data_IF_396549062739
#
_entry.id   IF_396549062739
#
_cell.length_a   1.000
_cell.length_b   1.000
_cell.length_c   1.000
_cell.angle_alpha   90.00
_cell.angle_beta   90.00
_cell.angle_gamma   90.00
#
_symmetry.space_group_name_H-M   'P 1'
#
loop_
_entity.id
_entity.type
_entity.pdbx_description
1 polymer ?
#
# COMPACT_ATOMS: atom_id res chain seq x y z
N UNK A 1 19.14 -6.81 -22.60
CA UNK A 1 17.67 -7.45 -22.81
C UNK A 1 16.81 -6.35 -23.17
N UNK A 2 15.99 -6.79 -24.68
CA UNK A 2 15.48 -5.90 -25.58
C UNK A 2 13.96 -5.21 -24.40
N UNK A 3 13.87 -4.41 -25.09
CA UNK A 3 12.40 -3.88 -24.63
C UNK A 3 11.06 -4.83 -24.22
N UNK A 4 11.28 -5.38 -25.41
CA UNK A 4 10.08 -6.55 -26.17
C UNK A 4 10.49 -7.81 -24.92
N UNK A 5 11.24 -8.45 -24.42
CA UNK A 5 11.69 -8.54 -23.39
C UNK A 5 10.74 -8.70 -22.03
N UNK A 6 11.53 -7.38 -21.74
CA UNK A 6 11.00 -6.82 -20.60
C UNK A 6 9.29 -7.04 -20.68
N UNK A 7 9.15 -6.09 -21.42
CA UNK A 7 7.36 -6.60 -21.14
C UNK A 7 7.00 -7.88 -21.46
N UNK A 8 7.30 -8.67 -21.95
CA UNK A 8 6.86 -10.11 -22.04
C UNK A 8 6.98 -10.67 -20.49
N UNK A 9 8.18 -10.26 -20.15
CA UNK A 9 8.23 -10.92 -18.64
C UNK A 9 7.52 -9.71 -17.21
N UNK A 10 6.90 -8.26 -17.82
CA UNK A 10 6.11 -7.66 -17.29
C UNK A 10 4.31 -8.50 -17.15
N UNK A 11 4.15 -8.70 -18.21
CA UNK A 11 2.68 -9.29 -18.57
C UNK A 11 3.08 -11.16 -17.69
N UNK A 12 3.93 -11.89 -17.93
CA UNK A 12 3.78 -12.83 -17.72
C UNK A 12 3.62 -12.79 -15.53
N UNK A 13 4.65 -11.69 -14.94
CA UNK A 13 4.52 -11.48 -13.65
C UNK A 13 2.90 -10.98 -13.53
N UNK A 14 2.40 -10.42 -14.10
CA UNK A 14 1.00 -9.57 -14.10
C UNK A 14 0.34 -10.55 -13.65
N UNK A 15 0.09 -11.96 -15.02
CA UNK A 15 -0.78 -12.74 -15.11
C UNK A 15 -0.77 -13.97 -13.55
N UNK A 16 0.67 -13.41 -13.06
CA UNK A 16 1.11 -14.50 -12.24
C UNK A 16 0.64 -13.63 -10.64
N UNK A 17 0.58 -12.77 -10.31
CA UNK A 17 0.13 -11.86 -9.23
C UNK A 17 -1.09 -11.69 -9.53
N UNK A 18 -2.20 -11.25 -10.48
CA UNK A 18 -3.38 -11.31 -10.43
C UNK A 18 -4.23 -12.53 -10.32
N UNK A 19 -3.65 -14.26 -10.75
CA UNK A 19 -4.12 -15.09 -10.60
C UNK A 19 -3.82 -15.29 -8.73
N UNK A 20 -2.56 -14.89 -8.14
CA UNK A 20 -2.61 -15.10 -6.71
C UNK A 20 -3.80 -14.21 -5.99
N UNK A 21 -3.86 -13.38 -6.30
CA UNK A 21 -4.63 -12.42 -5.69
C UNK A 21 -6.17 -12.75 -5.83
N UNK A 22 -6.89 -13.45 -7.01
CA UNK A 22 -7.93 -13.95 -7.34
C UNK A 22 -8.36 -15.02 -6.08
N UNK A 23 -6.96 -16.02 -6.11
CA UNK A 23 -6.86 -16.80 -5.53
C UNK A 23 -7.23 -16.91 -3.30
N UNK A 24 -6.66 -15.73 -3.10
CA UNK A 24 -7.04 -14.98 -1.74
C UNK A 24 -7.84 -14.38 -1.35
N UNK A 25 -8.63 -13.88 -2.58
CA UNK A 25 -9.45 -12.67 -2.42
C UNK A 25 -10.37 -13.20 -1.72
N UNK A 26 -11.24 -14.12 -1.17
CA UNK A 26 -12.30 -14.54 -0.10
C UNK A 26 -12.02 -14.73 1.21
N UNK A 27 -10.45 -15.05 1.56
CA UNK A 27 -10.29 -15.01 2.60
C UNK A 27 -9.26 -13.77 2.94
N UNK A 28 -8.81 -13.04 2.08
CA UNK A 28 -8.07 -11.95 2.64
C UNK A 28 -8.31 -10.61 3.46
N UNK A 29 -9.26 -10.53 4.19
CA UNK A 29 -9.93 -9.83 5.42
C UNK A 29 -9.73 -10.65 6.57
N UNK A 30 -9.95 -12.00 6.52
CA UNK A 30 -9.69 -12.26 7.94
C UNK A 30 -8.22 -12.06 8.61
N UNK A 31 -7.58 -11.79 7.62
CA UNK A 31 -6.44 -11.43 7.90
C UNK A 31 -6.00 -9.94 8.29
N UNK A 32 -6.31 -9.16 6.90
CA UNK A 32 -5.88 -7.59 6.38
C UNK A 32 -6.75 -6.44 6.86
N UNK A 33 -8.19 -6.94 7.36
CA UNK A 33 -9.07 -5.89 7.51
C UNK A 33 -8.92 -5.52 8.96
N UNK A 34 -9.40 -4.10 9.10
CA UNK A 34 -9.10 -4.05 10.47
C UNK A 34 -9.82 -4.37 11.37
N UNK A 35 -10.51 -5.42 11.30
CA UNK A 35 -11.43 -6.03 12.72
C UNK A 35 -10.37 -7.50 13.16
N UNK A 36 -9.76 -7.67 12.10
CA UNK A 36 -8.74 -9.20 12.44
C UNK A 36 -7.85 -8.71 12.96
N UNK A 37 -6.91 -7.50 12.64
CA UNK A 37 -6.13 -7.07 13.48
C UNK A 37 -5.56 -5.92 14.17
N UNK A 38 -5.64 -5.59 15.25
CA UNK A 38 -5.91 -3.70 15.76
C UNK A 38 -4.47 -3.11 15.47
N UNK A 39 -3.53 -3.66 14.92
CA UNK A 39 -2.43 -2.93 14.50
C UNK A 39 -2.78 -2.12 12.71
N UNK A 40 -3.24 -3.31 12.17
CA UNK A 40 -3.68 -2.82 11.18
C UNK A 40 -5.33 -2.12 11.39
N UNK A 41 -5.89 -1.85 12.00
CA UNK A 41 -6.70 -0.97 12.69
C UNK A 41 -5.93 0.42 12.66
N UNK A 42 -4.79 0.58 13.19
CA UNK A 42 -4.06 1.68 13.92
C UNK A 42 -3.61 2.17 12.45
N UNK A 43 -3.21 1.27 11.52
CA UNK A 43 -2.98 1.74 9.94
C UNK A 43 -3.64 2.57 9.77
N UNK A 44 -4.87 1.69 9.26
CA UNK A 44 -5.54 2.42 8.69
C UNK A 44 -6.24 3.90 9.17
N UNK A 45 -6.39 3.84 10.39
CA UNK A 45 -7.15 4.81 11.04
C UNK A 45 -6.16 6.08 10.69
N UNK A 46 -4.66 5.76 10.73
CA UNK A 46 -3.85 6.63 11.00
C UNK A 46 -3.57 7.27 9.17
N UNK A 47 -3.37 6.00 8.68
CA UNK A 47 -3.29 6.28 6.35
C UNK A 47 -5.11 7.57 6.12
N UNK A 48 -6.22 7.09 6.98
CA UNK A 48 -7.41 7.48 6.54
C UNK A 48 -7.27 9.45 7.05
N UNK A 49 -6.29 9.41 8.41
CA UNK A 49 -6.36 11.05 9.11
C UNK A 49 -5.25 11.47 7.66
N UNK A 50 -4.31 10.88 7.29
CA UNK A 50 -3.54 11.31 6.83
C UNK A 50 -4.12 11.89 5.06
N UNK A 51 -4.61 10.78 4.58
CA UNK A 51 -5.84 10.99 3.10
C UNK A 51 -6.44 12.72 3.70
N UNK A 52 -7.34 12.70 4.66
CA UNK A 52 -7.98 13.75 4.78
C UNK A 52 -7.55 14.80 5.01
N UNK A 53 -6.25 14.97 5.47
CA UNK A 53 -5.30 16.10 5.73
C UNK A 53 -4.51 16.91 4.75
N UNK A 54 -4.29 16.07 3.04
CA UNK A 54 -3.64 16.26 2.03
C UNK A 54 -4.86 15.94 1.16
N UNK A 55 -6.24 15.86 1.00
CA UNK A 55 -6.50 15.67 -0.50
C UNK A 55 -7.70 16.20 -0.32
N UNK A 56 -8.41 17.33 -1.23
CA UNK A 56 -9.27 18.40 -1.17
C UNK A 56 -10.14 17.69 -1.31
N UNK A 57 -11.21 18.29 -0.13
CA UNK A 57 -12.72 17.57 0.44
C UNK A 57 -13.93 17.45 -0.74
N UNK A 58 -14.32 16.20 -0.44
CA UNK A 58 -15.34 15.77 -2.52
C UNK A 58 -14.04 15.33 -3.31
N UNK A 59 -12.81 15.51 -3.11
CA UNK A 59 -12.25 15.35 -4.92
C UNK A 59 -12.67 13.62 -5.22
N UNK A 60 -12.28 13.92 -6.40
CA UNK A 60 -12.12 12.46 -7.29
C UNK A 60 -10.83 11.96 -7.42
N UNK A 61 -10.74 10.51 -6.50
CA UNK A 61 -9.22 10.22 -5.77
C UNK A 61 -9.14 8.81 -6.77
N UNK A 62 -8.18 9.01 -7.13
CA UNK A 62 -7.51 7.61 -7.98
C UNK A 62 -7.22 6.61 -6.88
N UNK A 63 -7.59 5.57 -6.49
CA UNK A 63 -7.21 4.64 -5.36
C UNK A 63 -6.46 3.18 -6.22
N UNK A 64 -5.04 2.54 -5.96
CA UNK A 64 -4.45 1.87 -7.03
C UNK A 64 -4.17 0.77 -6.09
N UNK A 65 -4.24 -0.65 -6.35
CA UNK A 65 -4.72 -1.70 -5.79
C UNK A 65 -5.48 -1.88 -4.22
N UNK A 66 -6.78 -1.74 -4.87
CA UNK A 66 -7.60 -1.68 -3.96
C UNK A 66 -8.42 -2.44 -3.11
N UNK A 67 -7.73 -3.99 -3.57
CA UNK A 67 -8.15 -4.57 -2.83
C UNK A 67 -9.75 -4.97 -2.66
N UNK A 68 -10.41 -5.67 -1.21
CA UNK A 68 -11.38 -6.05 -1.15
C UNK A 68 -12.53 -4.29 -0.59
N UNK A 69 -11.48 -3.52 -1.23
CA UNK A 69 -12.36 -2.00 -0.98
C UNK A 69 -12.92 -1.60 0.52
N UNK A 70 -11.87 -1.79 1.35
CA UNK A 70 -11.68 -1.35 3.06
C UNK A 70 -11.81 0.44 2.90
N UNK A 71 -10.63 0.79 2.33
CA UNK A 71 -10.03 2.12 1.98
C UNK A 71 -10.86 2.71 1.22
N UNK A 72 -11.33 2.13 -0.14
CA UNK A 72 -12.47 2.82 -1.03
C UNK A 72 -13.61 3.17 0.02
N UNK A 73 -14.31 2.34 0.54
CA UNK A 73 -15.61 2.98 1.16
C UNK A 73 -15.43 3.65 2.24
N UNK A 74 -14.30 3.95 3.06
CA UNK A 74 -14.20 4.83 3.81
C UNK A 74 -14.40 6.21 3.20
N UNK A 75 -13.29 6.36 1.91
CA UNK A 75 -12.87 7.49 1.04
C UNK A 75 -14.40 7.59 0.51
N UNK A 76 -15.35 6.29 0.35
CA UNK A 76 -16.58 7.22 -0.21
C UNK A 76 -17.87 7.93 0.47
N UNK A 77 -17.50 7.37 1.84
CA UNK A 77 -18.90 7.22 3.01
C UNK A 77 -17.35 8.86 3.24
N UNK A 78 -16.51 9.49 3.29
CA UNK A 78 -16.12 10.92 3.76
C UNK A 78 -16.61 11.50 2.53
N UNK A 79 -16.98 11.36 1.41
CA UNK A 79 -17.82 12.16 0.20
C UNK A 79 -16.63 12.07 -0.56
N UNK A 80 -15.99 11.54 -0.79
CA UNK A 80 -15.07 11.46 -2.00
C UNK A 80 -15.40 10.83 -3.16
N UNK A 81 -15.13 11.05 -4.38
CA UNK A 81 -15.29 10.28 -5.70
C UNK A 81 -14.07 9.11 -5.86
N UNK A 82 -14.22 8.14 -6.13
CA UNK A 82 -13.32 7.31 -6.05
C UNK A 82 -12.96 6.37 -7.65
N UNK A 83 -12.19 6.49 -8.04
CA UNK A 83 -11.99 5.47 -9.20
C UNK A 83 -11.15 4.16 -8.65
N UNK A 84 -11.41 3.25 -8.01
CA UNK A 84 -10.79 1.95 -7.85
C UNK A 84 -10.32 0.85 -8.95
N UNK A 85 -9.36 0.84 -8.17
CA UNK A 85 -8.10 0.26 -9.48
C UNK A 85 -7.96 -0.76 -8.95
N UNK A 86 -7.41 -2.40 -9.15
CA UNK A 86 -6.74 -3.57 -8.79
C UNK A 86 -6.88 -4.24 -9.72
N UNK A 87 -5.66 -5.04 -9.84
CA UNK A 87 -5.17 -6.35 -10.71
C UNK A 87 -6.13 -7.59 -10.49
N UNK A 88 -6.52 -7.33 -9.89
CA UNK A 88 -7.32 -8.58 -9.16
C UNK A 88 -9.17 -7.91 -9.62
N UNK A 89 -9.45 -8.87 -10.63
CA UNK A 89 -11.00 -9.17 -10.98
C UNK A 89 -11.80 -9.42 -9.38
N UNK A 90 -11.57 -10.56 -8.82
CA UNK A 90 -12.41 -10.83 -7.69
C UNK A 90 -11.81 -10.10 -6.23
N UNK A 91 -10.84 -9.37 -6.24
CA UNK A 91 -10.76 -8.23 -5.21
C UNK A 91 -11.82 -7.26 -5.39
N UNK A 92 -11.69 -7.02 -6.83
CA UNK A 92 -13.00 -5.73 -7.14
C UNK A 92 -14.29 -6.34 -7.04
N UNK A 93 -14.35 -7.56 -6.87
CA UNK A 93 -16.01 -8.33 -6.88
C UNK A 93 -16.62 -8.39 -5.99
N UNK A 94 -15.44 -8.36 -4.57
CA UNK A 94 -15.44 -8.38 -3.26
C UNK A 94 -16.17 -7.00 -2.78
N UNK A 95 -14.95 -6.09 -3.50
CA UNK A 95 -14.73 -4.29 -2.90
C UNK A 95 -16.57 -4.16 -3.63
N UNK A 96 -16.90 -4.37 -4.72
CA UNK A 96 -18.09 -3.66 -5.09
C UNK A 96 -19.56 -4.48 -4.53
N UNK A 97 -19.32 -5.44 -3.96
CA UNK A 97 -20.26 -5.99 -3.13
C UNK A 97 -19.98 -5.34 -1.85
N UNK A 98 -18.95 -5.47 -0.94
CA UNK A 98 -19.27 -4.63 0.06
C UNK A 98 -19.50 -2.59 0.24
N UNK A 99 -19.16 -2.25 -1.11
CA UNK A 99 -19.80 -1.25 -1.35
C UNK A 99 -21.06 -0.60 -1.33
N UNK A 100 -21.91 -1.65 -1.88
CA UNK A 100 -23.49 -1.70 -2.28
C UNK A 100 -23.73 -1.85 -0.85
N UNK A 101 -23.24 -2.88 -0.17
CA UNK A 101 -23.86 -3.18 1.56
C UNK A 101 -23.84 -2.26 2.35
N UNK A 102 -22.65 -1.19 2.08
CA UNK A 102 -22.03 0.31 2.64
C UNK A 102 -22.66 1.49 2.16
N UNK A 103 -23.72 0.97 0.94
CA UNK A 103 -24.73 2.08 0.29
C UNK A 103 -23.82 3.24 -0.03
N UNK A 104 -22.51 2.87 -0.26
CA UNK A 104 -21.41 4.31 -0.88
C UNK A 104 -20.96 3.46 -2.48
N UNK A 105 -21.93 2.91 -3.01
CA UNK A 105 -21.40 2.26 -4.83
C UNK A 105 -21.29 3.38 -5.77
N UNK A 106 -22.34 4.42 -5.43
CA UNK A 106 -22.82 5.43 -6.26
C UNK A 106 -22.12 6.73 -6.65
N UNK A 107 -20.66 6.37 -5.79
CA UNK A 107 -19.59 7.48 -5.57
C UNK A 107 -18.06 6.73 -6.10
N UNK A 108 -18.33 5.30 -6.93
CA UNK A 108 -17.12 4.31 -7.02
C UNK A 108 -16.83 3.84 -8.45
N UNK A 109 -16.56 4.43 -8.89
CA UNK A 109 -16.30 3.43 -10.88
C UNK A 109 -14.97 2.82 -10.07
N UNK A 110 -15.11 1.33 -10.74
CA UNK A 110 -13.97 0.54 -10.71
C UNK A 110 -13.34 -0.23 -11.79
N UNK A 111 -12.21 -0.41 -11.97
CA UNK A 111 -11.22 -1.06 -13.09
C UNK A 111 -10.50 -1.74 -12.61
N UNK A 112 -10.21 -3.23 -13.63
CA UNK A 112 -9.58 -4.40 -13.46
C UNK A 112 -8.20 -3.78 -13.94
N UNK A 113 -7.14 -3.40 -13.84
CA UNK A 113 -6.12 -2.93 -14.36
C UNK A 113 -4.43 -2.98 -13.80
N UNK A 114 -3.70 -3.61 -14.34
CA UNK A 114 -2.41 -3.39 -13.35
C UNK A 114 -1.89 -1.96 -13.35
N UNK A 115 -1.21 -1.70 -12.07
CA UNK A 115 -0.98 -0.23 -11.82
C UNK A 115 0.09 0.38 -12.82
N UNK A 116 0.81 -0.29 -13.59
CA UNK A 116 1.83 -0.13 -14.26
C UNK A 116 0.91 0.33 -15.74
N UNK A 117 -0.10 -0.22 -16.11
CA UNK A 117 -0.83 0.24 -17.26
C UNK A 117 -1.79 1.32 -17.11
N UNK A 118 -1.64 1.87 -16.18
CA UNK A 118 -2.49 3.42 -15.66
C UNK A 118 -2.36 4.08 -16.70
N UNK A 119 -1.38 4.18 -17.56
CA UNK A 119 -1.89 5.23 -18.74
C UNK A 119 -2.66 4.87 -19.94
N UNK A 120 -3.46 3.58 -19.67
CA UNK A 120 -4.57 3.53 -20.75
C UNK A 120 -5.81 4.21 -19.97
N UNK A 121 -5.81 4.60 -18.91
CA UNK A 121 -7.08 5.50 -18.91
C UNK A 121 -7.38 6.31 -18.98
N UNK A 122 -8.93 6.95 -19.26
CA UNK A 122 -8.99 7.49 -20.19
C UNK A 122 -10.17 8.59 -18.98
N UNK A 123 -9.59 9.23 -18.52
CA UNK A 123 -10.50 9.72 -17.54
C UNK A 123 -11.04 11.05 -18.12
N UNK A 124 -12.57 11.57 -17.66
CA UNK A 124 -13.25 12.81 -17.94
C UNK A 124 -12.12 13.73 -17.51
N UNK A 125 -11.64 14.25 -16.57
CA UNK A 125 -10.47 15.11 -16.11
C UNK A 125 -9.85 14.75 -15.10
N UNK A 126 -8.50 15.38 -14.50
CA UNK A 126 -7.18 14.75 -14.09
C UNK A 126 -7.85 14.47 -12.55
N UNK A 127 -7.13 13.92 -11.54
CA UNK A 127 -7.82 13.43 -10.48
C UNK A 127 -6.82 14.51 -9.59
N UNK A 128 -7.93 14.99 -8.39
CA UNK A 128 -7.82 15.95 -7.19
C UNK A 128 -6.40 14.99 -6.62
N UNK A 129 -6.38 13.58 -6.36
CA UNK A 129 -5.03 13.16 -5.77
C UNK A 129 -5.18 11.32 -5.75
N UNK A 130 -3.88 10.90 -5.73
CA UNK A 130 -4.10 8.98 -5.75
C UNK A 130 -3.57 8.42 -4.18
N UNK A 131 -4.27 7.73 -3.76
CA UNK A 131 -3.72 6.82 -2.95
C UNK A 131 -3.08 5.27 -3.41
N UNK A 132 -2.08 4.97 -2.35
CA UNK A 132 -1.80 3.44 -2.85
C UNK A 132 -1.72 2.77 -1.54
N UNK A 133 -2.36 2.33 -1.25
CA UNK A 133 -1.96 1.52 0.39
C UNK A 133 -1.58 0.04 0.56
N UNK A 134 -1.05 -0.12 1.84
CA UNK A 134 -0.72 -1.33 2.40
C UNK A 134 0.05 -2.23 1.30
N UNK A 135 1.12 -1.70 0.43
CA UNK A 135 1.86 -2.76 0.05
C UNK A 135 1.83 -3.20 -1.90
N UNK A 136 -0.12 -2.27 -1.94
CA UNK A 136 -0.12 -2.39 -3.38
C UNK A 136 1.04 -2.36 -4.09
N UNK A 137 1.56 -1.52 -4.49
CA UNK A 137 2.74 -1.38 -5.34
C UNK A 137 4.42 -2.27 -4.63
N UNK A 138 4.26 -3.04 -3.99
CA UNK A 138 5.52 -3.87 -3.75
C UNK A 138 5.19 -5.34 -4.54
N UNK A 139 4.14 -5.47 -5.46
CA UNK A 139 3.65 -6.25 -6.47
C UNK A 139 3.94 -5.69 -8.06
N UNK A 140 4.05 -4.02 -8.01
CA UNK A 140 3.89 -3.83 -9.28
C UNK A 140 5.69 -3.89 -9.64
N UNK A 141 5.79 -4.71 -11.31
CA UNK A 141 7.45 -4.83 -11.57
C UNK A 141 7.42 -3.38 -12.47
N UNK A 142 6.28 -2.60 -12.89
CA UNK A 142 6.72 -1.68 -13.95
C UNK A 142 6.50 -0.05 -12.92
N UNK A 143 7.30 0.37 -12.12
CA UNK A 143 6.75 1.78 -11.46
C UNK A 143 7.31 3.18 -11.87
N UNK A 144 8.32 2.55 -12.91
CA UNK A 144 8.89 4.12 -13.90
C UNK A 144 7.15 4.13 -14.90
N UNK A 145 6.83 3.16 -15.31
CA UNK A 145 5.28 3.85 -15.91
C UNK A 145 3.89 3.94 -15.14
N UNK A 146 4.33 3.32 -13.66
CA UNK A 146 3.00 3.93 -13.42
C UNK A 146 3.54 5.40 -12.77
N UNK A 147 4.61 5.90 -12.45
CA UNK A 147 5.18 7.24 -12.19
C UNK A 147 4.54 8.23 -13.17
N UNK A 148 5.03 7.75 -14.18
CA UNK A 148 4.53 8.75 -15.78
C UNK A 148 3.18 9.08 -16.07
N UNK A 149 2.67 7.94 -15.62
CA UNK A 149 0.89 7.58 -16.07
C UNK A 149 0.34 8.63 -14.92
N UNK A 150 1.14 9.04 -13.81
CA UNK A 150 0.29 9.55 -12.20
C UNK A 150 0.52 11.02 -12.74
N UNK A 151 1.45 11.42 -13.44
CA UNK A 151 2.12 12.57 -13.35
C UNK A 151 1.03 12.88 -15.02
N UNK A 152 0.49 12.23 -15.85
CA UNK A 152 -0.75 12.74 -16.43
C UNK A 152 -1.94 12.94 -15.47
N UNK A 153 -1.94 11.71 -14.77
CA UNK A 153 -3.69 11.86 -14.41
C UNK A 153 -4.20 12.94 -13.54
N UNK A 154 -3.15 13.49 -12.89
CA UNK A 154 -3.45 13.92 -11.85
C UNK A 154 -2.87 15.62 -11.85
N UNK A 155 -3.90 15.83 -11.30
CA UNK A 155 -3.46 17.89 -11.43
C UNK A 155 -2.21 18.23 -11.22
N UNK A 156 -1.82 19.51 -11.48
CA UNK A 156 -0.57 19.49 -10.97
C UNK A 156 -1.07 20.47 -9.27
N UNK A 157 0.10 20.29 -8.18
CA UNK A 157 0.12 20.15 -7.15
C UNK A 157 -0.83 19.66 -6.76
N UNK A 158 -1.51 18.44 -7.49
CA UNK A 158 -1.98 16.87 -6.30
C UNK A 158 -1.37 16.36 -5.75
N UNK A 159 -2.05 15.51 -4.38
CA UNK A 159 -1.15 14.72 -3.79
C UNK A 159 -1.38 13.49 -4.33
N UNK A 160 -0.39 12.95 -3.89
CA UNK A 160 0.07 11.21 -3.98
C UNK A 160 0.43 10.64 -2.79
N UNK A 161 -0.12 10.15 -2.20
CA UNK A 161 0.12 9.10 -1.10
C UNK A 161 0.85 7.66 -1.94
N UNK A 162 1.58 6.68 -0.81
CA UNK A 162 2.28 5.55 -1.21
C UNK A 162 2.28 4.75 0.01
N UNK A 163 2.07 3.99 0.42
CA UNK A 163 2.34 3.17 1.36
C UNK A 163 2.99 2.00 0.90
N UNK A 164 4.14 1.51 1.52
CA UNK A 164 4.93 0.53 0.68
C UNK A 164 5.38 -0.06 2.33
N UNK A 165 6.01 -1.80 1.84
CA UNK A 165 6.44 -2.79 2.95
C UNK A 165 8.23 -2.31 2.13
N UNK A 166 8.47 -1.75 3.66
CA UNK A 166 10.37 -1.68 3.19
C UNK A 166 10.88 -2.08 3.21
N UNK A 167 11.92 -1.85 2.44
CA UNK A 167 13.22 -2.89 2.91
C UNK A 167 13.49 -3.17 4.01
N UNK A 168 14.00 -2.12 5.15
CA UNK A 168 14.27 -2.15 6.36
C UNK A 168 13.29 -2.01 7.01
N UNK A 169 13.35 -2.45 8.34
CA UNK A 169 11.94 -2.41 9.58
C UNK A 169 12.85 -2.44 10.92
N UNK A 170 13.26 -1.67 11.93
CA UNK A 170 13.54 -1.25 13.29
C UNK A 170 13.50 -3.02 13.92
N UNK A 171 11.80 -2.84 14.25
CA UNK A 171 11.50 -3.97 15.28
C UNK A 171 12.55 -5.49 14.46
N UNK A 172 12.22 -5.43 13.33
CA UNK A 172 12.59 -6.84 12.57
C UNK A 172 14.01 -7.01 12.84
N UNK A 173 15.04 -5.95 12.85
CA UNK A 173 16.00 -5.92 13.37
C UNK A 173 16.67 -6.14 14.43
N UNK A 174 16.09 -5.47 15.40
CA UNK A 174 16.53 -5.69 17.02
C UNK A 174 15.87 -7.31 17.14
N UNK A 175 14.99 -7.84 16.98
CA UNK A 175 14.68 -9.38 17.11
C UNK A 175 15.48 -10.01 16.28
N UNK A 176 16.24 -9.70 15.05
CA UNK A 176 17.51 -10.54 14.22
C UNK A 176 18.65 -10.55 15.35
N UNK A 177 18.82 -9.22 15.98
CA UNK A 177 19.88 -8.91 16.73
C UNK A 177 20.14 -9.75 18.29
N UNK A 178 18.92 -9.74 19.00
CA UNK A 178 18.08 -10.48 19.85
C UNK A 178 18.69 -11.91 19.79
N UNK A 179 18.56 -12.30 18.31
CA UNK A 179 18.74 -13.80 18.00
C UNK A 179 20.13 -14.40 17.52
N UNK A 180 21.34 -13.40 17.87
CA UNK A 180 22.41 -13.55 17.18
C UNK A 180 22.56 -13.29 15.85
N UNK A 181 21.31 -12.90 14.89
CA UNK A 181 21.51 -12.88 13.69
C UNK A 181 22.39 -11.15 12.99
N UNK A 182 23.06 -11.36 13.18
CA UNK A 182 23.93 -10.08 13.31
C UNK A 182 23.81 -9.48 11.68
N UNK A 183 23.90 -10.66 10.22
CA UNK A 183 24.10 -9.93 9.46
C UNK A 183 22.35 -10.13 8.60
N UNK A 184 21.75 -10.56 9.08
CA UNK A 184 19.79 -10.34 8.60
C UNK A 184 19.49 -8.84 9.38
N UNK A 185 20.12 -8.29 10.53
CA UNK A 185 19.38 -7.65 11.50
C UNK A 185 20.25 -6.26 10.18
N UNK A 186 21.52 -6.30 9.77
CA UNK A 186 22.21 -5.05 9.12
C UNK A 186 21.30 -5.02 7.38
N UNK A 187 21.21 -6.05 6.82
CA UNK A 187 20.25 -6.48 5.24
C UNK A 187 18.93 -5.69 5.53
N UNK A 188 18.60 -6.30 6.05
CA UNK A 188 16.73 -6.15 6.33
C UNK A 188 16.55 -7.04 5.69
N UNK A 189 15.47 -7.09 4.90
CA UNK A 189 14.73 -7.53 4.01
C UNK A 189 15.19 -7.75 2.32
N UNK A 190 15.88 -6.49 1.92
CA UNK A 190 16.08 -6.41 0.81
C UNK A 190 15.42 -6.05 -0.25
N UNK A 191 15.56 -5.85 -1.51
CA UNK A 191 14.63 -4.91 -2.95
C UNK A 191 14.45 -5.84 -4.17
N UNK A 192 14.81 -7.11 -3.37
CA UNK A 192 14.84 -8.25 -4.23
C UNK A 192 13.35 -8.52 -4.83
N UNK A 193 12.99 -9.29 -5.96
CA UNK A 193 11.79 -10.42 -5.94
C UNK A 193 11.51 -11.82 -4.92
N UNK A 194 10.72 -11.91 -4.48
CA UNK A 194 10.69 -12.99 -3.41
C UNK A 194 9.00 -13.67 -3.51
N UNK A 195 8.75 -14.69 -3.61
CA UNK A 195 7.42 -15.85 -3.43
C UNK A 195 7.47 -15.36 -1.96
N UNK A 196 5.96 -14.35 -1.93
CA UNK A 196 5.68 -14.09 -0.23
C UNK A 196 4.33 -15.35 -0.25
N UNK A 197 4.14 -16.59 0.62
CA UNK A 197 3.44 -17.30 0.35
C UNK A 197 2.27 -16.88 1.24
N UNK A 198 0.82 -16.60 1.39
CA UNK A 198 -0.18 -16.04 1.91
C UNK A 198 -1.09 -17.09 1.91
N UNK A 199 -1.62 -17.40 3.02
CA UNK A 199 -2.74 -18.38 2.90
C UNK A 199 -3.69 -17.92 2.35
N UNK A 200 -4.59 -18.75 1.37
CA UNK A 200 -5.79 -18.89 0.85
C UNK A 200 -6.54 -19.58 1.86
N UNK A 201 -7.79 -19.56 1.03
CA UNK A 201 -9.58 -19.91 1.91
C UNK A 201 -9.72 -21.55 2.58
N UNK A 202 -8.73 -21.91 1.76
CA UNK A 202 -9.01 -23.52 2.59
C UNK A 202 -7.17 -24.38 3.00
N UNK A 203 -6.69 -23.00 3.89
CA UNK A 203 -5.34 -23.16 4.16
C UNK A 203 -4.25 -23.52 3.31
N UNK A 204 -4.34 -23.67 2.55
CA UNK A 204 -3.09 -23.64 1.25
C UNK A 204 -2.14 -22.33 1.41
N UNK A 205 -1.06 -22.37 0.71
CA UNK A 205 -0.30 -21.50 0.74
C UNK A 205 -0.23 -20.90 -1.21
N UNK A 206 -0.59 -20.00 -1.01
CA UNK A 206 -0.39 -18.79 -2.36
C UNK A 206 0.59 -18.14 -2.47
N UNK A 207 1.29 -18.16 -3.26
CA UNK A 207 2.65 -17.72 -3.26
C UNK A 207 2.93 -16.62 -4.27
N UNK A 208 2.72 -15.25 -4.14
CA UNK A 208 2.77 -14.22 -4.51
C UNK A 208 4.11 -13.28 -4.90
N UNK A 209 4.30 -12.79 -6.18
CA UNK A 209 5.54 -12.16 -6.21
C UNK A 209 5.28 -10.89 -5.27
N UNK A 210 6.22 -10.30 -4.58
CA UNK A 210 6.61 -9.19 -4.04
C UNK A 210 7.74 -8.48 -3.97
N UNK A 211 7.97 -7.45 -4.06
CA UNK A 211 9.64 -7.20 -3.58
C UNK A 211 9.29 -6.18 -2.46
N UNK A 212 10.27 -5.53 -1.57
CA UNK A 212 10.19 -4.50 -0.21
C UNK A 212 10.94 -3.40 -1.40
N UNK A 213 10.46 -2.23 -0.80
CA UNK A 213 10.77 -1.32 -1.52
C UNK A 213 11.51 -0.22 -0.81
N UNK A 214 12.74 0.78 -1.06
CA UNK A 214 13.41 1.39 -0.09
C UNK A 214 13.05 2.85 -0.62
N UNK A 215 13.10 3.79 0.40
CA UNK A 215 12.83 5.10 0.45
C UNK A 215 13.87 5.77 -0.96
N UNK A 216 15.02 5.18 -1.05
CA UNK A 216 16.02 5.71 -2.29
C UNK A 216 15.36 5.11 -3.51
N UNK A 217 14.53 4.10 -3.52
CA UNK A 217 13.93 3.33 -5.06
C UNK A 217 13.01 4.47 -5.52
N UNK A 218 11.84 4.47 -4.20
CA UNK A 218 11.20 5.08 -4.79
C UNK A 218 10.84 6.86 -4.84
N UNK A 219 11.92 7.33 -4.21
CA UNK A 219 12.83 9.11 -4.67
C UNK A 219 12.95 8.99 -6.24
N UNK A 220 14.12 8.04 -6.57
CA UNK A 220 14.64 7.62 -7.80
C UNK A 220 13.34 8.08 -9.24
N UNK A 221 12.25 7.15 -8.78
CA UNK A 221 11.32 6.82 -9.77
C UNK A 221 10.55 8.00 -9.73
N UNK A 222 9.92 8.39 -8.56
CA UNK A 222 8.85 9.56 -8.64
C UNK A 222 9.37 11.30 -8.90
N UNK A 223 10.45 11.64 -8.18
CA UNK A 223 10.78 12.51 -8.00
C UNK A 223 10.72 13.13 -9.14
N UNK A 224 11.12 12.84 -10.44
CA UNK A 224 11.31 13.48 -11.77
C UNK A 224 9.63 14.29 -12.14
N UNK A 225 8.69 14.04 -11.42
CA UNK A 225 7.43 14.10 -11.76
C UNK A 225 6.73 15.12 -10.24
N UNK A 226 7.50 14.16 -9.22
CA UNK A 226 6.90 14.81 -7.89
C UNK A 226 7.47 15.38 -7.16
N UNK A 227 7.29 15.90 -6.03
CA UNK A 227 8.27 16.64 -4.88
C UNK A 227 7.23 15.79 -3.76
N UNK A 228 8.56 15.44 -2.56
CA UNK A 228 8.38 14.99 -1.66
C UNK A 228 8.18 15.91 -0.61
N UNK A 229 7.07 15.57 -0.18
CA UNK A 229 6.32 16.39 1.04
C UNK A 229 6.84 15.91 2.77
N UNK A 230 6.34 14.85 2.79
CA UNK A 230 6.38 13.80 4.11
C UNK A 230 7.45 12.63 3.68
N UNK A 231 7.92 12.12 4.23
CA UNK A 231 8.46 10.26 4.60
C UNK A 231 8.42 9.92 5.81
N UNK A 232 7.38 8.87 6.35
CA UNK A 232 7.66 8.36 7.70
C UNK A 232 7.49 6.78 7.49
N UNK A 233 8.00 6.38 8.91
CA UNK A 233 8.26 5.17 9.26
C UNK A 233 6.25 4.71 9.44
N UNK A 234 6.05 3.17 9.05
CA UNK A 234 4.77 3.20 9.48
C UNK A 234 4.03 1.63 9.69
N UNK A 235 4.16 1.49 10.71
CA UNK A 235 4.62 2.08 11.89
C UNK A 235 6.30 1.72 12.15
N UNK A 236 6.27 2.49 13.22
CA UNK A 236 8.13 2.35 13.75
C UNK A 236 8.17 1.78 14.75
N UNK A 237 7.29 1.68 16.10
CA UNK A 237 7.33 0.79 17.27
C UNK A 237 6.22 0.31 17.09
N UNK A 238 4.87 0.14 16.58
CA UNK A 238 4.09 -1.03 16.39
C UNK A 238 4.74 -2.09 16.25
N UNK A 239 4.40 -3.37 16.75
CA UNK A 239 4.79 -4.42 15.69
C UNK A 239 4.53 -4.47 14.43
N UNK A 240 4.95 -5.53 13.82
CA UNK A 240 4.36 -5.80 12.11
C UNK A 240 3.37 -6.05 12.18
N UNK A 241 1.80 -6.41 11.37
CA UNK A 241 0.97 -7.06 11.84
C UNK A 241 0.98 -8.13 12.30
N UNK A 242 1.46 -9.31 11.66
CA UNK A 242 1.75 -10.64 11.97
C UNK A 242 2.41 -11.18 13.44
N UNK A 243 2.68 -9.85 14.20
CA UNK A 243 2.89 -10.05 15.58
C UNK A 243 2.24 -9.04 16.15
N UNK A 244 1.18 -9.00 15.68
CA UNK A 244 0.29 -7.85 16.55
C UNK A 244 -0.12 -8.93 17.94
N UNK A 245 -0.22 -9.96 18.09
CA UNK A 245 -1.46 -10.73 18.92
C UNK A 245 -0.67 -10.27 20.71
N UNK A 246 1.23 -9.85 20.52
CA UNK A 246 2.02 -10.13 21.22
C UNK A 246 1.12 -8.54 22.37
N UNK A 247 1.37 -7.35 21.84
CA UNK A 247 0.98 -6.12 22.26
C UNK A 247 -0.99 -6.20 22.45
N UNK A 248 -1.91 -6.91 22.06
CA UNK A 248 -2.81 -6.94 22.13
C UNK A 248 -3.86 -7.32 23.59
N UNK A 249 -2.83 -7.93 24.33
CA UNK A 249 -3.41 -7.74 25.72
C UNK A 249 -3.18 -6.78 26.76
N UNK A 250 -1.91 -5.86 26.08
CA UNK A 250 -1.61 -4.63 27.04
C UNK A 250 -1.87 -3.39 26.66
N UNK A 251 -3.59 -2.87 26.82
CA UNK A 251 -3.89 -1.95 26.43
C UNK A 251 -3.43 -0.48 26.43
N UNK A 252 -2.89 -0.45 28.12
CA UNK A 252 -1.79 0.87 28.43
C UNK A 252 -0.62 1.12 27.37
N UNK A 253 0.41 0.01 27.52
CA UNK A 253 1.44 -0.45 26.20
C UNK A 253 0.98 -0.07 25.24
N UNK A 254 0.18 -0.46 24.17
CA UNK A 254 -0.23 0.09 22.78
C UNK A 254 -0.54 1.12 22.63
N UNK A 255 -0.98 1.97 23.63
CA UNK A 255 -1.63 3.53 23.52
C UNK A 255 -0.26 3.99 23.71
N UNK A 256 0.72 3.94 24.92
CA UNK A 256 2.18 5.01 24.91
C UNK A 256 2.97 4.26 23.70
N UNK A 257 2.90 3.40 23.01
CA UNK A 257 4.03 2.94 21.82
C UNK A 257 3.09 3.56 20.52
N UNK A 258 1.66 3.85 20.64
CA UNK A 258 1.00 4.68 19.49
C UNK A 258 1.29 6.32 19.67
N UNK A 259 1.37 6.91 20.75
CA UNK A 259 1.63 8.18 21.23
C UNK A 259 3.20 8.30 20.90
N UNK A 260 4.34 7.93 20.92
CA UNK A 260 5.23 7.97 20.88
C UNK A 260 5.63 7.76 19.46
N UNK A 261 5.10 6.72 18.71
CA UNK A 261 5.36 6.57 17.37
C UNK A 261 4.99 7.69 16.20
N UNK A 262 3.60 8.18 16.79
CA UNK A 262 3.31 9.61 15.52
C UNK A 262 4.31 10.59 16.20
N UNK A 263 5.25 10.51 17.60
CA UNK A 263 6.31 11.85 17.47
C UNK A 263 7.42 11.16 17.23
N UNK A 264 7.54 10.11 16.64
CA UNK A 264 9.45 9.33 16.05
C UNK A 264 9.17 9.60 14.43
N UNK A 265 7.97 8.93 14.34
CA UNK A 265 7.88 8.04 12.76
C UNK A 265 8.37 8.94 11.40
N UNK A 266 7.75 10.25 11.90
CA UNK A 266 8.72 10.88 10.45
C UNK A 266 10.01 11.95 10.99
N UNK A 267 10.78 11.55 12.21
CA UNK A 267 11.87 12.11 12.55
C UNK A 267 13.10 11.43 11.46
N UNK A 268 14.19 11.78 11.65
CA UNK A 268 15.55 11.09 11.09
C UNK A 268 15.89 11.32 12.72
N UNK A 269 16.58 9.49 12.97
CA UNK A 269 16.47 8.37 11.94
C UNK A 269 15.38 7.62 11.79
N UNK A 270 14.69 7.89 12.36
CA UNK A 270 13.76 7.02 12.77
C UNK A 270 12.27 6.98 11.15
N UNK A 271 12.52 7.96 10.37
CA UNK A 271 11.69 7.63 9.06
C UNK A 271 12.00 6.59 8.49
N UNK A 272 13.22 5.76 8.41
CA UNK A 272 13.42 5.02 7.21
C UNK A 272 13.45 3.53 7.87
N UNK A 273 12.48 3.53 9.18
CA UNK A 273 12.86 2.49 10.20
C UNK A 273 11.57 1.64 10.14
N UNK A 274 10.71 1.53 9.43
CA UNK A 274 8.99 1.54 10.08
C UNK A 274 8.89 -0.01 8.98
N UNK A 275 7.97 -0.60 9.47
CA UNK A 275 7.45 -2.10 8.72
C UNK A 275 7.31 -1.53 7.26
N UNK A 276 6.54 -0.26 7.09
CA UNK A 276 6.27 0.10 6.02
C UNK A 276 7.13 1.53 6.11
N UNK A 277 6.97 1.86 4.63
CA UNK A 277 7.31 3.42 4.92
C UNK A 277 6.15 4.03 3.77
N UNK A 278 5.58 5.25 4.57
CA UNK A 278 4.47 6.33 3.95
C UNK A 278 5.03 7.45 3.75
N UNK A 279 4.29 8.01 1.94
CA UNK A 279 5.06 9.24 1.31
C UNK A 279 3.93 9.93 0.84
N UNK A 280 3.89 11.11 1.55
CA UNK A 280 3.29 12.32 0.66
C UNK A 280 4.23 12.97 -0.41
N UNK A 281 3.11 12.92 -1.57
CA UNK A 281 4.38 13.69 -2.71
C UNK A 281 3.09 14.66 -3.55
N UNK A 282 3.95 15.87 -4.61
CA UNK A 282 2.86 16.62 -4.87
C UNK A 282 3.26 16.47 -6.54
N UNK A 283 2.30 16.77 -7.17
CA UNK A 283 2.54 16.67 -8.58
C UNK A 283 2.87 17.72 -9.01
N UNK A 284 4.39 18.10 -9.20
CA UNK A 284 4.91 19.34 -9.46
C UNK A 284 3.94 20.14 -10.97
#
# INVERSE_FOLDING_TARGET
>A
MSEVTRMEQADALYRIIAHGFDQIAPAYDERYSAQANPVMAWMRAESWRILRDVLPPGGWVLEIGCGTGEDTRALARAGYRVLATDISPEMLRHARRRAMEAGCADRIAWVAIPAGHLAALRPPEPFDGAYAGFGALNSEPNLEALAEALAVLLRPGAPLILSVIHSWCLLEALRSLLRGRFRAALRGRGTHWTLIPIPGPNGERIAIPMRPLSARILKGIFMPAFRLERAMAFPLLLPPPPMADLLCRHRILFRLLEALDRKLRARWPWRDGGDHLLMVLRRR
#
